data_IF_098616820041
#
_entry.id   IF_098616820041
#
_cell.length_a   1.000
_cell.length_b   1.000
_cell.length_c   1.000
_cell.angle_alpha   90.00
_cell.angle_beta   90.00
_cell.angle_gamma   90.00
#
_symmetry.space_group_name_H-M   'P 1'
#
loop_
_entity.id
_entity.type
_entity.pdbx_description
1 polymer ?
#
# COMPACT_ATOMS: atom_id res chain seq x y z
N UNK A 1 -19.75 -16.13 8.20
CA UNK A 1 -20.17 -16.83 7.14
C UNK A 1 -19.47 -15.60 5.79
N UNK A 2 -20.21 -14.44 6.09
CA UNK A 2 -20.00 -13.82 5.40
C UNK A 2 -18.66 -12.80 4.88
N UNK A 3 -18.26 -12.84 5.86
CA UNK A 3 -16.58 -12.65 5.98
C UNK A 3 -15.60 -12.67 5.25
N UNK A 4 -15.58 -14.74 5.12
CA UNK A 4 -15.04 -15.46 4.45
C UNK A 4 -15.35 -15.42 2.64
N UNK A 5 -16.19 -15.13 2.63
CA UNK A 5 -17.11 -14.97 1.38
C UNK A 5 -16.29 -13.95 0.57
N UNK A 6 -16.67 -12.21 1.12
CA UNK A 6 -15.56 -11.19 0.79
C UNK A 6 -14.28 -11.08 0.71
N UNK A 7 -13.38 -11.88 1.69
CA UNK A 7 -12.25 -12.56 2.04
C UNK A 7 -11.72 -13.25 0.29
N UNK A 8 -12.44 -14.30 0.12
CA UNK A 8 -12.24 -15.01 -1.00
C UNK A 8 -12.35 -14.42 -2.11
N UNK A 9 -13.47 -13.73 -2.61
CA UNK A 9 -13.74 -12.85 -3.66
C UNK A 9 -12.95 -11.58 -3.98
N UNK A 10 -12.27 -11.07 -2.62
CA UNK A 10 -10.86 -10.21 -2.79
C UNK A 10 -9.87 -10.88 -3.50
N UNK A 11 -9.38 -12.28 -2.75
CA UNK A 11 -8.69 -12.97 -2.97
C UNK A 11 -8.63 -13.57 -4.92
N UNK A 12 -9.77 -14.09 -5.01
CA UNK A 12 -9.75 -13.66 -6.68
C UNK A 12 -9.42 -12.82 -7.33
N UNK A 13 -10.02 -11.75 -7.12
CA UNK A 13 -9.59 -10.08 -7.42
C UNK A 13 -8.25 -9.84 -7.53
N UNK A 14 -7.80 -9.92 -6.87
CA UNK A 14 -6.02 -9.68 -6.50
C UNK A 14 -5.62 -11.11 -7.54
N UNK A 15 -5.75 -12.02 -7.73
CA UNK A 15 -4.90 -13.32 -8.32
C UNK A 15 -5.40 -12.77 -10.03
N UNK A 16 -6.31 -12.64 -10.09
CA UNK A 16 -7.11 -11.74 -11.73
C UNK A 16 -5.95 -10.62 -12.09
N UNK A 17 -5.66 -9.56 -10.71
CA UNK A 17 -5.02 -8.49 -11.29
C UNK A 17 -3.60 -8.96 -11.52
N UNK A 18 -2.96 -9.84 -10.56
CA UNK A 18 -1.62 -10.43 -10.96
C UNK A 18 -1.31 -11.44 -11.81
N UNK A 19 -2.62 -11.99 -12.64
CA UNK A 19 -2.87 -12.81 -14.08
C UNK A 19 -2.61 -11.94 -14.96
N UNK A 20 -3.52 -10.41 -14.96
CA UNK A 20 -3.04 -9.84 -16.00
C UNK A 20 -1.71 -9.28 -15.84
N UNK A 21 -1.02 -8.49 -14.86
CA UNK A 21 0.51 -8.66 -14.47
C UNK A 21 1.19 -9.55 -15.19
N UNK A 22 1.24 -10.75 -15.14
CA UNK A 22 2.03 -11.75 -15.28
C UNK A 22 1.87 -11.77 -17.40
N UNK A 23 0.43 -11.73 -17.79
CA UNK A 23 0.28 -11.38 -18.76
C UNK A 23 0.54 -10.81 -19.93
N UNK A 24 0.94 -9.52 -19.31
CA UNK A 24 1.96 -7.91 -19.86
C UNK A 24 3.18 -8.41 -19.46
N UNK A 25 3.71 -9.05 -18.85
CA UNK A 25 5.28 -9.90 -18.96
C UNK A 25 5.66 -10.66 -19.98
N UNK A 26 4.15 -11.33 -20.42
CA UNK A 26 4.74 -12.36 -21.47
C UNK A 26 4.37 -11.95 -22.52
N UNK A 27 3.77 -10.74 -22.90
CA UNK A 27 3.70 -9.92 -24.01
C UNK A 27 4.93 -8.97 -24.11
N UNK A 28 5.74 -8.74 -22.97
CA UNK A 28 6.98 -7.69 -23.41
C UNK A 28 7.89 -8.42 -24.16
N UNK A 29 8.75 -7.93 -24.91
CA UNK A 29 10.16 -8.23 -25.93
C UNK A 29 11.23 -8.89 -25.86
N UNK A 30 11.80 -10.28 -25.83
CA UNK A 30 13.09 -11.06 -24.89
C UNK A 30 13.67 -9.92 -24.53
N UNK A 31 14.41 -8.36 -25.03
CA UNK A 31 14.88 -7.57 -24.76
C UNK A 31 14.48 -7.10 -23.66
N UNK A 32 13.25 -6.67 -23.21
CA UNK A 32 12.37 -5.85 -22.45
C UNK A 32 12.82 -6.77 -20.57
N UNK A 33 12.40 -8.19 -21.42
CA UNK A 33 12.31 -9.46 -20.70
C UNK A 33 13.15 -9.68 -19.99
N UNK A 34 14.33 -9.46 -20.90
CA UNK A 34 16.16 -9.68 -20.20
C UNK A 34 16.39 -8.65 -19.08
N UNK A 35 15.77 -7.16 -19.41
CA UNK A 35 15.90 -6.37 -18.46
C UNK A 35 14.90 -6.50 -17.48
N UNK A 36 13.96 -6.75 -17.31
CA UNK A 36 13.44 -7.17 -16.04
C UNK A 36 13.71 -8.16 -15.31
N UNK A 37 14.17 -9.25 -15.59
CA UNK A 37 14.36 -10.39 -14.97
C UNK A 37 16.13 -10.70 -14.70
N UNK A 38 17.01 -9.92 -15.15
CA UNK A 38 17.91 -9.93 -14.58
C UNK A 38 18.11 -10.00 -13.25
N UNK A 39 17.50 -9.56 -12.35
CA UNK A 39 17.09 -9.69 -11.08
C UNK A 39 15.89 -10.68 -9.88
N UNK A 40 15.14 -11.14 -10.58
CA UNK A 40 14.19 -11.23 -10.38
C UNK A 40 14.02 -12.99 -10.43
N UNK A 41 14.73 -13.05 -9.43
CA UNK A 41 14.35 -14.72 -8.84
C UNK A 41 13.10 -14.89 -7.84
N UNK A 42 12.30 -15.43 -8.80
CA UNK A 42 10.77 -15.72 -8.51
C UNK A 42 10.52 -15.89 -7.31
N UNK A 43 11.11 -17.36 -7.12
CA UNK A 43 11.08 -17.54 -5.11
C UNK A 43 11.43 -16.52 -4.42
N UNK A 44 12.41 -16.19 -4.61
CA UNK A 44 12.78 -14.92 -3.42
C UNK A 44 11.77 -13.67 -3.76
N UNK A 45 11.21 -13.59 -4.68
CA UNK A 45 10.30 -12.13 -4.85
C UNK A 45 8.54 -12.95 -4.23
N UNK A 46 8.30 -14.12 -4.36
CA UNK A 46 7.36 -14.87 -3.74
C UNK A 46 7.05 -14.93 -2.17
N UNK A 47 8.46 -14.94 -1.59
CA UNK A 47 8.97 -15.11 -0.26
C UNK A 47 8.56 -13.63 0.22
N UNK A 48 9.27 -12.58 -0.21
CA UNK A 48 9.46 -11.30 0.03
C UNK A 48 7.63 -10.72 -0.01
N UNK A 49 7.25 -11.21 -1.15
CA UNK A 49 5.45 -10.77 -1.45
C UNK A 49 4.78 -11.08 -0.20
N UNK A 50 5.04 -12.62 0.17
CA UNK A 50 4.15 -12.92 1.66
C UNK A 50 4.80 -12.53 2.70
N UNK A 51 6.20 -12.02 3.28
CA UNK A 51 6.37 -11.62 4.09
C UNK A 51 5.81 -9.86 4.33
N UNK A 52 6.09 -9.60 2.90
CA UNK A 52 5.30 -8.02 2.94
C UNK A 52 3.59 -7.98 3.55
N UNK A 53 3.03 -9.45 3.01
CA UNK A 53 1.14 -9.21 3.86
C UNK A 53 1.19 -9.24 5.10
N UNK A 54 2.05 -10.15 5.53
CA UNK A 54 2.63 -10.46 6.96
C UNK A 54 2.80 -9.12 7.47
N UNK A 55 3.27 -7.99 7.54
CA UNK A 55 4.06 -7.57 7.90
C UNK A 55 2.89 -6.20 7.85
N UNK A 56 2.19 -6.49 6.67
CA UNK A 56 0.93 -5.19 6.62
C UNK A 56 -0.15 -5.55 7.36
N UNK A 57 -0.30 -6.87 8.08
CA UNK A 57 -1.47 -7.13 8.79
C UNK A 57 -1.25 -7.01 9.95
N UNK A 58 0.75 -6.53 10.59
CA UNK A 58 0.76 -6.47 11.44
C UNK A 58 0.71 -4.53 12.16
N UNK A 59 0.64 -3.62 10.53
CA UNK A 59 0.46 -2.33 11.04
C UNK A 59 -1.36 -2.52 11.56
N UNK A 60 -1.81 -3.22 10.50
CA UNK A 60 -3.33 -3.22 11.11
C UNK A 60 -3.27 -3.44 12.43
N UNK A 61 -2.88 -4.12 13.22
CA UNK A 61 -3.20 -5.26 14.35
C UNK A 61 -2.16 -3.51 15.19
N UNK A 62 -1.54 -2.90 14.74
CA UNK A 62 -0.87 -1.60 15.95
C UNK A 62 -1.87 -0.68 15.75
N UNK A 63 -2.47 -0.32 14.84
CA UNK A 63 -3.37 0.56 14.80
C UNK A 63 -4.61 0.42 15.46
N UNK A 64 -4.80 -1.10 15.70
CA UNK A 64 -5.98 -1.97 16.63
C UNK A 64 -5.75 -1.82 18.07
N UNK A 65 -4.33 -1.95 18.02
CA UNK A 65 -3.74 -1.64 19.56
C UNK A 65 -3.47 -0.26 19.95
N UNK A 66 -3.05 0.11 19.24
CA UNK A 66 -3.51 1.80 19.45
C UNK A 66 -4.95 3.04 19.76
N UNK A 67 -6.22 1.66 19.82
CA UNK A 67 -7.45 2.31 20.33
C UNK A 67 -8.00 3.13 21.72
N UNK A 68 -6.91 2.83 23.12
CA UNK A 68 -6.84 3.40 24.11
C UNK A 68 -6.05 4.63 23.74
N UNK A 69 -5.22 4.83 23.04
CA UNK A 69 -5.06 5.74 22.84
C UNK A 69 -5.80 6.90 21.89
N UNK A 70 -6.29 6.36 20.94
CA UNK A 70 -7.47 6.90 20.45
C UNK A 70 -8.27 7.40 21.15
N UNK A 71 -8.82 6.97 21.94
CA UNK A 71 -9.98 6.89 23.23
C UNK A 71 -9.17 8.09 24.32
N UNK A 72 -8.37 8.21 24.54
CA UNK A 72 -7.81 9.25 25.56
C UNK A 72 -7.62 10.66 24.43
N UNK A 73 -7.45 10.62 23.44
CA UNK A 73 -7.27 11.70 22.52
C UNK A 73 -8.61 11.97 22.67
N UNK A 74 -9.94 11.25 21.95
CA UNK A 74 -10.80 11.77 22.18
C UNK A 74 -11.61 12.56 23.50
N UNK A 75 -11.35 11.73 24.42
CA UNK A 75 -10.98 12.28 26.20
C UNK A 75 -10.95 13.62 26.53
N UNK A 76 -9.83 14.52 25.62
CA UNK A 76 -9.36 15.31 25.48
C UNK A 76 -9.75 16.50 24.83
N UNK A 77 -10.71 16.33 24.24
CA UNK A 77 -11.74 17.11 23.65
C UNK A 77 -10.83 17.10 22.00
N UNK A 78 -10.15 16.02 21.71
CA UNK A 78 -9.86 16.36 19.93
C UNK A 78 -10.93 15.62 18.84
N UNK A 79 -11.45 15.73 18.01
CA UNK A 79 -12.42 16.07 16.68
C UNK A 79 -12.01 14.58 16.80
N UNK A 80 -12.54 13.12 16.21
CA UNK A 80 -12.87 12.17 16.21
C UNK A 80 -11.96 11.57 14.90
N UNK A 81 -12.39 12.78 13.78
CA UNK A 81 -11.36 12.53 12.68
C UNK A 81 -9.74 12.87 12.98
N UNK A 82 -9.20 13.10 13.94
CA UNK A 82 -7.54 13.68 14.04
C UNK A 82 -7.26 12.60 15.43
N UNK A 83 -8.10 12.04 16.07
CA UNK A 83 -7.73 10.74 16.78
C UNK A 83 -6.80 9.54 16.39
N UNK A 84 -6.95 9.09 15.52
CA UNK A 84 -6.27 8.30 14.40
C UNK A 84 -4.54 8.90 14.09
N UNK A 85 -4.66 10.07 14.04
CA UNK A 85 -3.17 10.31 13.91
C UNK A 85 -2.47 10.09 15.09
N UNK A 86 -2.28 10.26 16.10
CA UNK A 86 -1.60 9.85 17.46
C UNK A 86 -1.00 8.55 17.20
N UNK A 87 -2.33 7.68 16.94
CA UNK A 87 -1.96 6.15 16.43
C UNK A 87 -0.81 5.87 15.36
N UNK A 88 -1.33 6.39 14.14
CA UNK A 88 -0.58 6.14 13.20
C UNK A 88 0.88 6.29 13.73
N UNK A 89 1.38 7.79 13.99
CA UNK A 89 2.45 8.45 13.96
C UNK A 89 3.06 7.25 15.27
N UNK A 90 2.57 6.62 16.04
CA UNK A 90 2.85 6.30 17.02
C UNK A 90 3.80 4.70 16.15
N UNK A 91 2.58 4.06 16.03
CA UNK A 91 3.25 2.67 14.48
C UNK A 91 4.27 2.34 13.54
N UNK A 92 4.21 3.86 13.02
CA UNK A 92 4.75 4.35 11.80
C UNK A 92 6.25 4.75 12.40
N UNK A 93 6.64 5.51 13.87
CA UNK A 93 7.80 5.40 14.29
C UNK A 93 8.30 4.77 14.52
N UNK A 94 7.87 2.89 14.34
CA UNK A 94 8.69 1.56 14.57
C UNK A 94 9.11 1.69 13.04
N UNK A 95 8.33 1.73 12.33
CA UNK A 95 9.27 1.77 10.93
C UNK A 95 9.72 2.43 10.32
N UNK A 96 9.79 3.53 10.85
CA UNK A 96 11.25 4.75 10.14
C UNK A 96 12.35 4.21 11.54
N UNK A 97 12.53 3.98 12.48
CA UNK A 97 13.68 3.54 12.83
C UNK A 97 14.21 2.07 12.34
N UNK A 98 13.58 1.54 11.91
CA UNK A 98 13.97 -0.02 11.15
C UNK A 98 14.36 0.53 9.56
N UNK A 99 13.80 1.34 9.15
CA UNK A 99 14.14 1.75 7.57
C UNK A 99 15.09 1.96 8.13
N UNK A 100 16.00 3.54 8.95
CA UNK A 100 16.60 4.25 9.24
C UNK A 100 18.22 3.24 9.74
N UNK A 101 17.82 2.43 10.69
CA UNK A 101 18.74 1.47 10.63
C UNK A 101 19.13 1.00 9.34
N UNK A 102 18.41 0.49 8.67
CA UNK A 102 18.74 -0.62 7.61
C UNK A 102 19.54 0.72 6.33
N UNK A 103 19.02 1.91 5.97
CA UNK A 103 19.23 2.89 5.41
C UNK A 103 20.86 3.69 5.97
N UNK A 104 21.29 3.42 7.47
CA UNK A 104 22.39 3.21 7.84
C UNK A 104 23.60 2.60 7.69
N UNK A 105 22.82 1.20 7.33
CA UNK A 105 24.00 -0.14 7.62
C UNK A 105 24.13 0.16 5.82
N UNK A 106 23.55 0.26 5.19
CA UNK A 106 23.67 -0.09 3.49
C UNK A 106 24.43 1.12 3.02
N UNK A 107 24.45 2.44 4.02
CA UNK A 107 25.05 3.45 3.21
C UNK A 107 27.02 3.64 4.01
N UNK A 108 26.86 2.97 4.93
CA UNK A 108 28.15 2.39 5.50
C UNK A 108 28.79 1.33 4.60
N UNK A 109 27.65 -0.39 4.14
CA UNK A 109 28.40 -1.27 3.54
C UNK A 109 28.79 -0.70 1.78
N UNK A 110 27.53 0.16 0.92
CA UNK A 110 28.49 0.94 0.34
C UNK A 110 28.98 1.41 -0.14
N UNK A 111 29.90 2.28 1.42
CA UNK A 111 30.50 3.35 1.22
C UNK A 111 30.02 4.48 0.83
N UNK A 112 28.30 4.97 0.73
CA UNK A 112 28.02 6.12 -0.23
C UNK A 112 27.74 7.30 1.14
N UNK A 113 28.01 7.07 2.33
CA UNK A 113 27.59 8.32 2.84
C UNK A 113 28.43 9.27 2.61
N UNK A 114 29.25 9.51 1.65
CA UNK A 114 29.95 10.98 1.60
C UNK A 114 29.57 11.14 0.16
N UNK A 115 28.19 10.80 -0.51
CA UNK A 115 28.16 11.45 -1.57
C UNK A 115 26.65 12.36 -1.36
N UNK A 116 25.94 12.39 0.10
CA UNK A 116 25.23 13.21 0.47
C UNK A 116 25.72 14.23 0.54
N UNK A 117 26.87 14.81 1.42
CA UNK A 117 27.61 15.99 1.50
C UNK A 117 28.20 16.50 -0.02
N UNK A 118 28.55 15.32 -0.66
CA UNK A 118 29.38 15.96 -2.45
C UNK A 118 28.03 16.74 -2.47
N UNK A 119 26.71 16.25 -2.65
CA UNK A 119 25.53 16.41 -3.40
C UNK A 119 25.45 18.25 -3.43
N UNK A 120 25.14 18.81 -4.48
CA UNK A 120 24.81 20.37 -4.12
C UNK A 120 23.60 20.28 -3.79
N UNK A 121 24.16 21.65 -2.93
CA UNK A 121 23.11 22.45 -1.82
C UNK A 121 21.70 22.38 -2.31
N UNK A 122 21.22 23.15 -4.03
CA UNK A 122 20.08 22.29 -4.22
C UNK A 122 19.46 21.71 -4.89
N UNK A 123 20.31 20.89 -5.22
CA UNK A 123 19.87 19.28 -5.48
C UNK A 123 19.37 18.68 -4.32
N UNK A 124 20.07 18.75 -3.27
CA UNK A 124 19.79 17.99 -1.63
C UNK A 124 18.47 18.60 -1.26
N UNK A 125 18.11 19.99 -1.08
CA UNK A 125 16.68 20.87 -1.10
C UNK A 125 16.04 20.40 -1.74
N UNK A 126 16.11 19.98 -3.41
CA UNK A 126 14.95 19.07 -3.92
C UNK A 126 14.64 18.51 -3.45
N UNK A 127 15.76 16.99 -3.23
CA UNK A 127 15.50 15.82 -3.08
C UNK A 127 14.72 15.56 -1.36
N UNK A 128 15.19 16.52 -0.82
CA UNK A 128 14.78 16.51 0.72
C UNK A 128 12.70 16.83 1.03
N UNK A 129 12.53 18.08 0.28
CA UNK A 129 11.34 18.26 -0.45
C UNK A 129 10.67 17.41 -1.24
N UNK A 130 10.91 16.73 -1.99
CA UNK A 130 10.56 15.81 -3.01
C UNK A 130 10.29 14.82 -1.85
N UNK A 131 11.02 14.26 -1.04
CA UNK A 131 10.80 13.35 0.48
C UNK A 131 9.60 13.12 0.74
N UNK A 132 9.74 14.71 1.40
CA UNK A 132 8.46 15.02 2.24
C UNK A 132 7.29 15.10 1.29
N UNK A 133 7.06 15.27 0.81
CA UNK A 133 6.05 15.62 -0.82
C UNK A 133 5.31 14.09 -0.56
N UNK A 134 6.35 13.20 -0.67
CA UNK A 134 6.30 11.52 -0.84
C UNK A 134 5.18 10.98 0.25
N UNK A 135 6.23 11.88 1.36
CA UNK A 135 5.84 11.27 2.76
C UNK A 135 4.45 11.82 3.38
N UNK A 136 4.24 13.02 2.68
CA UNK A 136 2.61 13.64 3.24
C UNK A 136 1.97 12.87 1.93
N UNK A 137 2.14 12.78 0.88
CA UNK A 137 1.02 12.02 0.08
C UNK A 137 0.94 10.74 0.60
N UNK A 138 1.81 9.85 0.85
CA UNK A 138 1.88 9.08 1.61
C UNK A 138 1.10 8.59 2.72
N UNK A 139 1.32 9.53 3.72
CA UNK A 139 0.26 9.58 4.92
C UNK A 139 -0.79 10.01 4.97
N UNK A 140 -1.24 10.59 3.60
CA UNK A 140 -2.78 11.43 3.60
C UNK A 140 -3.75 10.09 3.60
N UNK A 141 -3.35 9.33 2.78
CA UNK A 141 -4.14 7.60 2.80
C UNK A 141 -4.62 7.48 4.39
N UNK A 142 -4.00 7.77 5.52
CA UNK A 142 -4.31 7.26 6.76
C UNK A 142 -4.98 8.19 7.67
N UNK A 143 -5.29 9.69 7.26
CA UNK A 143 -5.90 10.57 6.83
C UNK A 143 -7.71 10.40 6.54
N UNK A 144 -7.39 9.50 5.39
CA UNK A 144 -8.93 9.31 4.49
C UNK A 144 -9.54 7.68 5.15
N UNK A 145 -8.46 6.85 5.90
CA UNK A 145 -9.05 6.16 6.72
C UNK A 145 -9.74 6.78 7.83
N UNK A 146 -8.68 7.26 8.92
CA UNK A 146 -9.20 7.63 9.92
C UNK A 146 -10.65 8.80 9.68
N UNK A 147 -11.14 9.09 8.67
CA UNK A 147 -12.28 10.13 7.98
C UNK A 147 -13.09 9.20 7.54
N UNK A 148 -12.40 7.86 6.53
CA UNK A 148 -13.68 6.33 6.64
C UNK A 148 -14.57 5.72 7.74
N UNK A 149 -13.62 5.49 8.92
CA UNK A 149 -14.15 4.93 9.69
C UNK A 149 -14.99 5.67 10.40
N UNK A 150 -14.82 6.92 10.91
CA UNK A 150 -15.98 8.17 11.39
C UNK A 150 -17.34 7.91 10.91
N UNK A 151 -17.27 7.63 9.67
CA UNK A 151 -18.59 7.38 8.67
C UNK A 151 -18.95 6.02 9.26
N UNK A 152 -18.78 4.80 9.67
CA UNK A 152 -18.89 3.75 9.94
C UNK A 152 -19.23 3.68 11.49
N UNK A 153 -20.56 2.94 11.39
CA UNK A 153 -20.95 2.27 12.93
C UNK A 153 -19.91 1.53 13.78
N UNK A 154 -20.04 2.33 15.45
CA UNK A 154 -19.05 1.23 15.92
C UNK A 154 -18.95 0.08 16.02
N UNK A 155 -18.04 -0.62 16.18
CA UNK A 155 -17.90 -2.60 15.62
C UNK A 155 -19.15 -3.01 14.49
N UNK A 156 -19.45 -2.08 13.64
CA UNK A 156 -19.55 -2.61 12.40
C UNK A 156 -18.90 -3.36 11.57
N UNK A 157 -19.20 -4.33 10.76
CA UNK A 157 -18.02 -5.49 9.75
C UNK A 157 -17.13 -4.57 9.12
N UNK A 158 -17.50 -3.24 8.69
CA UNK A 158 -17.17 -2.36 7.57
C UNK A 158 -16.14 -1.75 8.88
N UNK A 159 -16.31 -1.41 9.96
CA UNK A 159 -14.99 -0.86 10.48
C UNK A 159 -13.82 -2.20 10.47
N UNK A 160 -14.29 -3.55 10.81
CA UNK A 160 -13.26 -4.83 10.65
C UNK A 160 -12.50 -4.31 9.26
N UNK A 161 -13.22 -4.39 8.16
CA UNK A 161 -12.33 -3.94 6.88
C UNK A 161 -12.12 -2.96 5.97
N UNK A 162 -12.36 -2.15 7.11
CA UNK A 162 -11.62 -1.02 6.94
C UNK A 162 -9.98 -0.44 6.13
N UNK A 163 -9.14 -1.37 6.77
CA UNK A 163 -7.76 -1.69 6.35
C UNK A 163 -7.48 -2.31 5.19
N UNK A 164 -8.78 -3.77 4.57
CA UNK A 164 -8.59 -4.19 3.66
C UNK A 164 -8.85 -3.30 2.20
N UNK A 165 -10.34 -2.35 2.60
CA UNK A 165 -11.16 -1.54 2.01
C UNK A 165 -9.70 -0.26 1.41
N UNK A 166 -9.17 -0.19 2.24
CA UNK A 166 -7.93 0.98 1.93
C UNK A 166 -7.11 0.56 1.13
N UNK A 167 -6.69 -1.01 1.39
CA UNK A 167 -5.24 -1.47 0.88
C UNK A 167 -6.03 -1.87 -0.89
N UNK A 168 -7.30 -2.38 -0.95
CA UNK A 168 -7.93 -2.59 -2.18
C UNK A 168 -8.02 -1.47 -2.88
N UNK A 169 -8.63 -0.39 -2.48
CA UNK A 169 -8.26 1.29 -3.18
C UNK A 169 -7.38 1.66 -3.69
N UNK A 170 -6.11 1.45 -3.25
CA UNK A 170 -5.20 1.73 -3.21
C UNK A 170 -4.49 0.66 -4.68
N UNK A 171 -4.62 -0.62 -4.66
CA UNK A 171 -3.99 -1.58 -5.29
C UNK A 171 -5.30 -1.01 -7.08
N UNK A 172 -6.75 -0.54 -6.43
CA UNK A 172 -7.08 0.15 -7.72
C UNK A 172 -6.71 0.79 -8.39
N UNK A 173 -6.91 2.12 -7.77
CA UNK A 173 -6.42 3.50 -8.16
C UNK A 173 -4.99 3.62 -8.42
N UNK A 174 -3.95 2.70 -8.01
CA UNK A 174 -2.97 2.71 -8.75
C UNK A 174 -2.88 1.53 -9.88
N UNK A 175 -3.30 1.23 -10.63
CA UNK A 175 -3.77 0.79 -11.42
C UNK A 175 -4.55 1.60 -12.36
N UNK A 176 -5.77 2.12 -12.49
CA UNK A 176 -6.41 3.05 -12.47
C UNK A 176 -4.74 4.16 -13.19
N UNK A 177 -4.07 4.70 -12.21
CA UNK A 177 -2.86 5.38 -12.76
C UNK A 177 -2.26 5.22 -13.84
N UNK A 178 -1.59 3.58 -13.67
CA UNK A 178 -1.15 2.97 -14.49
C UNK A 178 -1.29 2.89 -15.97
N UNK A 179 -3.10 2.73 -15.98
CA UNK A 179 -3.69 3.02 -17.36
C UNK A 179 -3.76 4.62 -17.75
N UNK A 180 -3.91 5.47 -16.92
CA UNK A 180 -3.92 6.68 -17.74
C UNK A 180 -2.23 6.93 -18.03
N UNK A 181 -1.17 6.95 -17.18
CA UNK A 181 0.34 7.13 -17.88
C UNK A 181 0.32 5.94 -18.96
N UNK A 182 -0.36 5.14 -19.77
CA UNK A 182 -0.45 4.40 -20.89
C UNK A 182 0.36 3.38 -20.30
N UNK A 183 0.69 3.11 -19.34
CA UNK A 183 1.92 1.54 -18.51
C UNK A 183 1.15 0.36 -19.03
N UNK A 184 0.06 0.26 -19.88
CA UNK A 184 -0.19 -1.01 -20.66
C UNK A 184 -0.50 -1.17 -21.81
N UNK A 185 -0.19 0.32 -22.33
CA UNK A 185 0.04 0.10 -24.16
C UNK A 185 1.00 -0.77 -24.55
N UNK A 186 0.38 -1.53 -25.39
CA UNK A 186 1.30 -3.02 -25.78
C UNK A 186 1.24 -4.17 -24.72
N UNK A 187 0.05 -4.27 -23.57
CA UNK A 187 0.58 -5.38 -23.04
C UNK A 187 -0.63 -6.32 -23.55
N UNK A 188 -1.45 -6.38 -24.61
CA UNK A 188 -2.63 -6.95 -25.57
C UNK A 188 -3.84 -6.82 -24.87
N UNK A 189 -5.20 -6.58 -25.69
CA UNK A 189 -6.27 -6.97 -25.21
C UNK A 189 -6.68 -8.02 -24.31
N UNK A 190 -6.23 -8.73 -24.15
CA UNK A 190 -6.77 -10.45 -22.85
C UNK A 190 -6.03 -9.58 -21.76
N UNK A 191 -4.84 -8.70 -21.45
CA UNK A 191 -4.14 -8.50 -20.12
C UNK A 191 -4.79 -7.53 -19.40
N UNK A 192 -5.84 -6.25 -20.51
CA UNK A 192 -6.03 -5.02 -20.22
C UNK A 192 -7.47 -5.62 -19.73
N UNK A 193 -8.37 -6.87 -20.59
CA UNK A 193 -9.24 -7.03 -19.76
C UNK A 193 -9.61 -8.02 -18.43
N UNK A 194 -8.47 -8.61 -18.36
CA UNK A 194 -8.22 -9.35 -17.06
C UNK A 194 -7.84 -8.38 -15.90
N UNK A 195 -7.66 -7.14 -15.86
CA UNK A 195 -6.85 -6.35 -14.92
C UNK A 195 -8.21 -5.38 -15.23
N UNK A 196 -8.84 -5.20 -16.15
CA UNK A 196 -10.59 -4.30 -15.74
C UNK A 196 -11.51 -5.41 -15.29
N UNK A 197 -11.21 -6.65 -14.95
CA UNK A 197 -12.11 -7.07 -14.32
C UNK A 197 -12.01 -7.85 -13.25
N UNK A 198 -10.92 -7.88 -12.69
CA UNK A 198 -10.05 -8.03 -11.24
C UNK A 198 -10.71 -6.47 -10.51
N UNK A 199 -10.11 -5.23 -11.27
CA UNK A 199 -10.48 -4.19 -10.28
C UNK A 199 -12.19 -4.41 -10.25
N UNK A 200 -12.87 -4.75 -11.46
CA UNK A 200 -14.10 -4.73 -11.07
C UNK A 200 -14.63 -5.69 -9.86
N UNK A 201 -14.38 -7.05 -9.47
CA UNK A 201 -14.47 -7.87 -8.46
C UNK A 201 -13.79 -7.49 -7.30
N UNK A 202 -12.73 -6.81 -7.44
CA UNK A 202 -12.29 -5.85 -6.02
C UNK A 202 -13.17 -4.73 -5.74
N UNK A 203 -13.86 -4.21 -6.47
CA UNK A 203 -14.96 -2.72 -5.66
C UNK A 203 -15.81 -3.72 -5.74
N UNK A 204 -16.46 -4.56 -6.14
CA UNK A 204 -17.74 -5.79 -5.89
C UNK A 204 -17.40 -6.15 -4.66
N UNK A 205 -16.25 -6.78 -4.11
CA UNK A 205 -15.71 -7.30 -2.83
C UNK A 205 -16.20 -6.16 -1.91
N UNK A 206 -16.20 -4.94 -2.00
CA UNK A 206 -16.08 -3.64 -1.29
C UNK A 206 -18.04 -3.66 -0.84
N UNK A 207 -18.70 -3.92 -1.33
CA UNK A 207 -20.17 -4.03 -1.66
C UNK A 207 -20.62 -5.05 -0.75
N UNK A 208 -19.98 -6.61 -0.67
CA UNK A 208 -20.15 -7.49 0.04
C UNK A 208 -20.54 -7.69 1.55
N UNK A 209 -19.46 -6.81 1.76
CA UNK A 209 -20.14 -6.70 3.45
C UNK A 209 -21.12 -5.44 3.69
N UNK A 210 -21.14 -4.79 3.24
CA UNK A 210 -22.84 -4.07 3.50
C UNK A 210 -24.09 -4.26 2.79
N UNK A 211 -24.09 -5.39 2.29
CA UNK A 211 -25.62 -6.37 1.98
C UNK A 211 -25.95 -7.26 3.19
N UNK A 212 -25.38 -7.17 3.74
CA UNK A 212 -25.60 -8.65 5.81
C UNK A 212 -25.17 -7.52 6.69
#
# INVERSE_FOLDING_TARGET
>A
MVLLLAVAVTLVGIALVGYAGSLRSKNMSEEERRKAIKDFALKKGLLIALFAGVMSACFSLGLSAGIPIKEAVIATGAKEIFAQNPVTLLVTIGGFFTNLVYCLYMNKKNKTGGEIGKTSKPVLINNLLFCALAGLLWYSQFFGLGMGQSFFEPNSVMMAFSWSILMSLNVVFSNVWGIILKEWKGAGKKAVMFLAFGMAVLIFSLIIPNLF
#
